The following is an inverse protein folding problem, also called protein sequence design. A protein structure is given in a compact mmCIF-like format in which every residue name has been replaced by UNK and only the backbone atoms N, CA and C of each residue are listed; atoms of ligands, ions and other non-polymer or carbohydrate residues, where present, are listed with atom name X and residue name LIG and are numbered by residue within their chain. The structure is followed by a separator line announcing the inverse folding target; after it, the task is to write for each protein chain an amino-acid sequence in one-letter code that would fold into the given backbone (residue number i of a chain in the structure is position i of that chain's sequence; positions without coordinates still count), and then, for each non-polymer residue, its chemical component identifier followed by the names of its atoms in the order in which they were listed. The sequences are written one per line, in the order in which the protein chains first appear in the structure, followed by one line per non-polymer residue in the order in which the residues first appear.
data_IF_806651468912
#
_entry.id   IF_806651468912
#
_cell.length_a   1.000
_cell.length_b   1.000
_cell.length_c   1.000
_cell.angle_alpha   90.00
_cell.angle_beta   90.00
_cell.angle_gamma   90.00
#
_symmetry.space_group_name_H-M   'P 1'
#
loop_
_entity.id
_entity.type
_entity.pdbx_description
1 polymer ?
#
# COMPACT_ATOMS: atom_id res chain seq x y z
N UNK A 1 -18.98 -15.21 -4.53
CA UNK A 1 -18.13 -14.67 -3.23
C UNK A 1 -17.01 -13.18 -3.39
N UNK A 2 -17.47 -11.96 -4.22
CA UNK A 2 -16.65 -11.77 -5.09
C UNK A 2 -17.22 -9.97 -4.55
N UNK A 3 -17.77 -9.68 -3.28
CA UNK A 3 -18.33 -8.08 -3.35
C UNK A 3 -17.55 -7.58 -2.36
N UNK A 4 -16.44 -7.98 -1.59
CA UNK A 4 -15.09 -7.28 -0.97
C UNK A 4 -14.36 -7.05 -1.35
N UNK A 5 -13.72 -7.43 -2.69
CA UNK A 5 -12.40 -7.52 -3.00
C UNK A 5 -12.96 -5.68 -4.17
N UNK A 6 -13.88 -5.85 -4.77
CA UNK A 6 -14.54 -4.89 -5.73
C UNK A 6 -14.50 -3.80 -5.24
N UNK A 7 -15.51 -3.47 -3.98
CA UNK A 7 -15.38 -2.24 -2.58
C UNK A 7 -13.88 -1.91 -2.67
N UNK A 8 -12.88 -2.91 -2.69
CA UNK A 8 -11.75 -2.44 -1.55
C UNK A 8 -10.81 -0.92 -2.81
N UNK A 9 -11.23 -2.25 -4.01
CA UNK A 9 -10.61 -1.20 -4.84
C UNK A 9 -11.07 -0.26 -5.35
N UNK A 10 -12.21 -0.20 -5.58
CA UNK A 10 -12.99 1.07 -5.76
C UNK A 10 -12.57 2.44 -4.41
N UNK A 11 -11.89 1.94 -3.31
CA UNK A 11 -11.71 2.89 -2.41
C UNK A 11 -10.19 3.01 -2.73
N UNK A 12 -9.36 2.38 -2.74
CA UNK A 12 -8.20 2.60 -3.28
C UNK A 12 -7.92 3.42 -4.27
N UNK A 13 -8.68 3.00 -5.23
CA UNK A 13 -9.08 4.33 -6.42
C UNK A 13 -9.79 5.75 -5.91
N UNK A 14 -10.19 5.79 -5.30
CA UNK A 14 -10.73 7.04 -4.59
C UNK A 14 -9.42 8.01 -3.72
N UNK A 15 -8.88 6.88 -3.17
CA UNK A 15 -7.57 7.42 -2.35
C UNK A 15 -6.18 7.75 -3.12
N UNK A 16 -5.87 7.13 -4.04
CA UNK A 16 -5.42 7.30 -5.32
C UNK A 16 -5.26 8.67 -6.17
N UNK A 17 -6.30 8.78 -6.34
CA UNK A 17 -7.14 10.31 -7.01
C UNK A 17 -7.33 11.39 -5.98
N UNK A 18 -7.71 11.21 -4.24
CA UNK A 18 -7.64 12.13 -3.41
C UNK A 18 -6.14 12.39 -3.04
N UNK A 19 -5.27 11.67 -3.08
CA UNK A 19 -4.10 11.79 -3.05
C UNK A 19 -3.11 13.09 -3.66
N UNK A 20 -3.29 12.41 -5.59
CA UNK A 20 -2.87 12.78 -6.68
C UNK A 20 -3.49 14.62 -7.20
N UNK A 21 -4.89 15.04 -6.52
CA UNK A 21 -5.34 15.93 -6.46
C UNK A 21 -4.80 16.74 -5.24
N UNK A 22 -4.51 16.12 -4.42
CA UNK A 22 -3.71 16.84 -3.10
C UNK A 22 -1.95 17.22 -3.63
N UNK A 23 -1.32 16.07 -3.96
CA UNK A 23 -0.04 16.26 -4.81
C UNK A 23 -0.14 17.51 -5.82
N UNK A 24 -0.98 17.51 -6.75
CA UNK A 24 -1.12 18.17 -7.83
C UNK A 24 -1.53 19.80 -7.67
N UNK A 25 -2.50 19.59 -6.54
CA UNK A 25 -2.28 21.10 -6.03
C UNK A 25 -1.42 22.12 -6.03
N UNK A 26 -1.01 23.25 -6.62
CA UNK A 26 -0.21 23.95 -6.22
C UNK A 26 -0.55 25.18 -5.46
N UNK A 27 -2.02 24.90 -4.40
CA UNK A 27 -2.49 25.42 -3.49
C UNK A 27 -2.50 24.62 -2.13
N UNK A 28 -1.52 24.97 -0.95
CA UNK A 28 -1.37 24.46 0.09
C UNK A 28 -2.09 23.68 0.38
N UNK A 29 -1.25 22.15 1.16
CA UNK A 29 -1.35 21.85 1.53
C UNK A 29 -2.49 21.78 2.74
N UNK A 30 -3.96 21.11 3.39
CA UNK A 30 -4.74 21.71 4.72
C UNK A 30 -4.43 20.91 5.21
N UNK A 31 -5.22 21.03 6.55
CA UNK A 31 -5.52 19.97 7.61
C UNK A 31 -6.72 19.40 7.22
N UNK A 32 -8.00 19.72 6.47
CA UNK A 32 -8.58 19.40 6.09
C UNK A 32 -8.75 18.02 4.89
N UNK A 33 -8.25 18.15 4.05
CA UNK A 33 -7.54 17.49 3.02
C UNK A 33 -6.77 16.46 3.75
N UNK A 34 -5.87 16.42 5.31
CA UNK A 34 -5.29 15.43 5.49
C UNK A 34 -6.13 14.25 6.25
N UNK A 35 -7.01 15.12 7.21
CA UNK A 35 -8.18 14.45 7.45
C UNK A 35 -8.96 13.44 6.95
N UNK A 36 -9.88 14.10 5.36
CA UNK A 36 -10.00 13.72 4.51
C UNK A 36 -9.43 12.15 4.11
N UNK A 37 -7.92 12.23 3.42
CA UNK A 37 -7.02 10.88 3.25
C UNK A 37 -6.87 9.69 4.24
N UNK A 38 -6.81 10.49 5.54
CA UNK A 38 -6.57 9.62 6.81
C UNK A 38 -8.35 9.08 6.85
N UNK A 39 -9.49 9.64 7.05
CA UNK A 39 -10.24 8.74 7.21
C UNK A 39 -10.72 7.73 6.24
N UNK A 40 -10.72 8.08 4.97
CA UNK A 40 -10.40 7.20 3.87
C UNK A 40 -9.51 5.55 3.66
N UNK A 41 -8.11 6.51 4.42
CA UNK A 41 -7.32 5.16 4.88
C UNK A 41 -7.91 4.45 5.99
N UNK A 42 -8.51 4.54 6.89
CA UNK A 42 -9.45 4.18 8.11
C UNK A 42 -10.34 3.15 7.33
N UNK A 43 -11.61 3.86 6.46
CA UNK A 43 -12.34 3.15 5.28
C UNK A 43 -11.92 1.83 4.86
N UNK A 44 -10.67 1.84 4.15
CA UNK A 44 -10.22 0.60 3.70
C UNK A 44 -9.62 -0.47 4.87
N UNK A 45 -8.95 0.33 5.71
CA UNK A 45 -8.68 -0.69 7.22
C UNK A 45 -10.07 -1.72 7.39
N UNK A 46 -10.87 -0.62 7.39
CA UNK A 46 -12.07 -1.55 8.13
C UNK A 46 -13.15 -2.61 7.15
N UNK A 47 -12.64 -2.19 5.86
CA UNK A 47 -12.64 -3.32 4.50
C UNK A 47 -12.26 -4.57 4.70
N UNK A 48 -10.59 -4.07 4.83
CA UNK A 48 -9.81 -5.03 5.37
C UNK A 48 -9.84 -6.13 6.45
N UNK A 49 -10.75 -5.73 7.59
CA UNK A 49 -10.90 -6.33 8.76
C UNK A 49 -11.70 -7.09 8.84
N UNK A 50 -13.28 -6.34 8.03
CA UNK A 50 -14.23 -6.98 7.92
C UNK A 50 -14.21 -8.53 6.64
N UNK A 51 -13.29 -8.23 6.31
CA UNK A 51 -13.13 -9.14 4.95
C UNK A 51 -12.39 -10.26 5.56
N UNK A 52 -11.35 -10.14 6.68
CA UNK A 52 -10.51 -11.29 7.24
C UNK A 52 -11.43 -12.15 8.39
N UNK A 53 -12.35 -11.36 9.06
CA UNK A 53 -13.51 -11.69 9.75
C UNK A 53 -14.36 -12.73 8.98
N UNK A 54 -14.83 -12.52 7.98
CA UNK A 54 -15.90 -13.67 7.26
C UNK A 54 -14.95 -14.58 6.55
N UNK A 55 -13.70 -14.43 6.36
CA UNK A 55 -12.99 -15.68 6.06
C UNK A 55 -12.42 -16.49 6.57
N UNK A 56 -12.21 -16.41 7.87
CA UNK A 56 -11.78 -17.53 9.06
C UNK A 56 -11.90 -16.72 10.36
N UNK A 57 -12.90 -17.76 11.38
CA UNK A 57 -12.83 -17.45 12.49
C UNK A 57 -11.46 -17.26 13.51
N UNK A 58 -10.47 -16.25 13.17
CA UNK A 58 -9.57 -16.02 14.30
C UNK A 58 -9.63 -14.37 13.65
N UNK A 59 -10.09 -13.15 15.04
CA UNK A 59 -9.76 -12.18 15.22
C UNK A 59 -8.73 -11.45 14.78
N UNK A 60 -8.25 -10.65 14.16
CA UNK A 60 -7.17 -10.15 13.58
C UNK A 60 -7.23 -9.63 12.03
N UNK A 61 -6.72 -8.43 11.79
CA UNK A 61 -6.68 -8.14 10.53
C UNK A 61 -5.40 -9.35 9.76
N UNK A 62 -6.05 -9.52 8.33
CA UNK A 62 -5.15 -10.30 7.60
C UNK A 62 -3.33 -10.18 7.17
N UNK A 63 -2.80 -10.01 8.50
CA UNK A 63 -1.37 -9.95 8.37
C UNK A 63 -0.96 -10.79 7.60
N UNK A 64 -0.21 -9.83 6.53
CA UNK A 64 0.71 -10.22 5.71
C UNK A 64 0.26 -10.78 4.09
N UNK A 65 -1.07 -9.98 3.99
CA UNK A 65 -1.57 -9.84 2.41
C UNK A 65 -0.68 -8.15 1.81
N UNK A 66 -0.58 -8.85 0.37
CA UNK A 66 -0.57 -7.50 0.03
C UNK A 66 -1.14 -5.87 0.49
N UNK A 67 -2.47 -5.92 0.74
CA UNK A 67 -3.56 -4.96 0.78
C UNK A 67 -3.34 -4.64 2.22
N UNK A 68 -3.15 -5.59 2.91
CA UNK A 68 -2.76 -5.39 4.41
C UNK A 68 -1.28 -4.38 4.47
N UNK A 69 -0.52 -4.68 4.04
CA UNK A 69 0.89 -4.49 4.31
C UNK A 69 1.13 -3.22 3.41
N UNK A 70 0.35 -3.02 2.33
CA UNK A 70 0.39 -1.60 1.54
C UNK A 70 -0.05 -0.42 2.67
N UNK A 71 -1.61 -0.83 3.17
CA UNK A 71 -2.60 0.03 3.40
C UNK A 71 -1.78 0.58 4.74
N UNK A 72 -0.75 -0.72 5.36
CA UNK A 72 0.33 -0.48 6.70
C UNK A 72 0.94 1.00 6.33
N UNK A 73 1.44 0.82 5.14
CA UNK A 73 2.43 1.79 4.41
C UNK A 73 2.04 3.25 4.33
N UNK A 74 0.91 3.03 3.58
CA UNK A 74 0.17 4.37 3.24
C UNK A 74 -0.29 4.96 4.43
N UNK A 75 -1.07 4.24 5.39
CA UNK A 75 -1.29 4.65 6.71
C UNK A 75 -0.08 5.74 7.59
N UNK A 76 1.12 4.91 7.82
CA UNK A 76 2.40 5.84 8.37
C UNK A 76 2.73 6.36 7.96
N UNK A 77 2.64 6.52 6.46
CA UNK A 77 3.31 8.15 5.54
C UNK A 77 2.15 9.19 5.74
N UNK A 78 1.05 9.01 5.56
CA UNK A 78 -0.45 9.86 6.14
C UNK A 78 -0.36 10.38 7.34
N UNK A 79 0.04 9.81 8.43
CA UNK A 79 0.04 10.02 10.12
C UNK A 79 1.46 10.83 10.02
N UNK A 80 2.33 10.76 8.72
CA UNK A 80 3.49 11.34 9.25
C UNK A 80 3.25 13.05 8.86
N UNK A 81 3.08 12.69 7.49
CA UNK A 81 2.43 13.99 6.99
C UNK A 81 1.40 15.07 7.65
N UNK A 82 0.34 14.54 8.12
CA UNK A 82 -0.24 15.31 9.26
C UNK A 82 0.55 15.92 10.71
N UNK A 83 1.53 14.94 11.00
CA UNK A 83 2.44 15.51 11.84
C UNK A 83 3.31 16.34 11.11
N UNK A 84 4.10 16.33 10.40
CA UNK A 84 4.79 17.52 9.50
C UNK A 84 4.04 18.61 9.47
N UNK A 85 2.84 18.07 8.83
CA UNK A 85 2.09 19.84 8.48
C UNK A 85 1.80 20.28 9.79
N UNK A 86 1.43 19.96 10.89
CA UNK A 86 1.53 20.40 12.46
C UNK A 86 2.74 21.20 12.90
N UNK A 87 3.80 20.66 12.70
CA UNK A 87 5.32 20.91 12.73
C UNK A 87 5.68 22.28 11.99
N UNK A 88 4.97 22.68 11.04
CA UNK A 88 5.20 23.49 9.59
C UNK A 88 6.20 23.13 8.83
N UNK A 89 6.87 21.98 8.72
CA UNK A 89 7.61 20.90 8.38
C UNK A 89 7.03 20.78 6.78
N UNK A 90 7.80 20.04 5.48
CA UNK A 90 7.68 19.52 4.33
C UNK A 90 6.64 18.40 4.61
N UNK A 91 5.44 18.39 4.81
CA UNK A 91 4.04 17.08 4.36
C UNK A 91 4.05 16.55 3.15
N UNK A 92 4.39 17.76 1.95
CA UNK A 92 4.28 17.49 0.98
C UNK A 92 4.85 16.34 -0.23
N UNK A 93 5.88 15.94 0.50
CA UNK A 93 7.05 14.68 -0.03
C UNK A 93 6.61 13.67 0.91
N UNK A 94 6.26 14.00 1.96
CA UNK A 94 5.48 12.49 2.80
C UNK A 94 4.36 11.82 2.12
N UNK A 95 3.26 12.76 1.97
CA UNK A 95 2.40 12.57 1.14
C UNK A 95 2.35 11.86 -0.28
N UNK A 96 3.50 12.61 -1.38
CA UNK A 96 4.08 12.12 -2.08
C UNK A 96 4.78 10.58 -2.38
N UNK A 97 5.24 9.90 -1.36
CA UNK A 97 5.28 9.20 -0.78
C UNK A 97 4.23 7.77 -0.39
N UNK A 98 3.19 8.24 0.06
CA UNK A 98 2.69 7.68 0.36
C UNK A 98 0.94 7.49 -1.12
N UNK A 99 1.83 8.36 -1.95
CA UNK A 99 0.81 8.30 -3.60
C UNK A 99 1.47 7.54 -4.40
N UNK A 100 2.90 7.30 -4.18
CA UNK A 100 3.86 6.43 -4.69
C UNK A 100 3.60 4.87 -4.47
N UNK A 101 3.48 4.65 -3.16
CA UNK A 101 3.02 3.78 -1.98
C UNK A 101 1.55 3.09 -2.80
N UNK A 102 0.46 3.78 -3.25
CA UNK A 102 -0.49 3.17 -3.15
C UNK A 102 -0.61 3.58 -4.71
N UNK A 103 -0.16 4.25 -5.66
CA UNK A 103 -0.31 3.42 -7.50
C UNK A 103 0.53 2.09 -7.20
N UNK A 104 2.02 2.01 -6.53
CA UNK A 104 2.54 0.46 -6.53
C UNK A 104 1.53 -0.24 -5.69
N UNK A 105 0.87 -0.24 -5.01
CA UNK A 105 0.21 -1.43 -4.27
C UNK A 105 -1.32 -1.57 -5.35
N UNK A 106 -2.02 -0.57 -6.27
CA UNK A 106 -2.42 -1.14 -7.40
C UNK A 106 -1.81 -1.88 -8.48
N UNK A 107 -0.91 -1.42 -8.81
CA UNK A 107 -0.09 -2.11 -9.61
C UNK A 107 0.03 -3.71 -9.75
N UNK A 108 0.64 -3.67 -8.27
CA UNK A 108 0.70 -5.23 -7.77
C UNK A 108 -0.36 -6.02 -7.87
N UNK A 109 -1.19 -5.33 -7.37
CA UNK A 109 -2.72 -5.18 -7.01
C UNK A 109 -3.27 -6.41 -8.40
N UNK A 110 -3.10 -5.69 -9.53
CA UNK A 110 -3.70 -5.68 -10.81
C UNK A 110 -2.67 -6.77 -11.62
N UNK A 111 -1.53 -6.80 -11.24
CA UNK A 111 -0.75 -7.73 -11.45
C UNK A 111 -0.91 -9.62 -11.03
N UNK A 112 -1.35 -9.22 -9.63
CA UNK A 112 -1.34 -10.38 -8.69
C UNK A 112 -3.13 -10.96 -9.60
N UNK A 113 -4.02 -10.45 -9.87
CA UNK A 113 -4.72 -10.82 -10.08
C UNK A 113 -4.81 -11.76 -11.67
N UNK A 114 -3.63 -10.90 -12.28
CA UNK A 114 -3.17 -11.38 -13.90
C UNK A 114 -2.59 -13.21 -13.53
N UNK A 115 -2.84 -13.29 -11.58
CA UNK A 115 -1.87 -14.75 -11.65
C UNK A 115 -0.35 -15.01 -11.49
N UNK A 116 0.28 -13.11 -11.91
CA UNK A 116 1.88 -12.81 -11.92
C UNK A 116 2.04 -13.16 -10.10
N UNK A 117 3.12 -14.00 -9.75
CA UNK A 117 3.47 -14.55 -8.52
C UNK A 117 4.22 -13.46 -7.89
N UNK A 118 4.25 -12.58 -6.89
CA UNK A 118 4.81 -11.62 -6.14
C UNK A 118 6.15 -12.24 -5.29
N UNK A 119 7.09 -11.83 -5.94
CA UNK A 119 8.38 -12.87 -5.28
C UNK A 119 8.30 -12.01 -4.14
N UNK A 120 8.46 -12.53 -2.85
CA UNK A 120 8.89 -12.11 -1.55
C UNK A 120 10.49 -11.85 -1.35
N UNK A 121 10.80 -11.07 -0.71
CA UNK A 121 12.73 -10.83 -0.25
C UNK A 121 13.25 -12.74 0.35
N UNK A 122 12.05 -12.93 0.68
CA UNK A 122 12.48 -14.60 1.69
C UNK A 122 13.16 -15.67 0.23
N UNK A 123 12.03 -15.84 -0.77
CA UNK A 123 12.48 -16.21 -2.25
C UNK A 123 13.50 -15.97 -3.32
N UNK A 124 14.11 -14.88 -2.44
CA UNK A 124 15.39 -14.09 -3.41
C UNK A 124 16.56 -14.87 -2.27
N UNK A 125 17.66 -15.03 -2.70
CA UNK A 125 19.22 -14.92 -2.21
C UNK A 125 19.80 -14.24 -3.02
N UNK A 126 21.22 -13.50 -2.33
CA UNK A 126 22.12 -12.39 -3.06
C UNK A 126 23.34 -13.76 -3.39
N UNK A 127 23.23 -13.26 -4.93
CA UNK A 127 24.13 -14.37 -5.05
C UNK A 127 25.51 -13.22 -5.78
N UNK A 128 25.36 -11.82 -5.31
CA UNK A 128 26.62 -11.12 -5.96
C UNK A 128 26.55 -9.63 -5.07
N UNK A 129 27.69 -9.19 -5.99
CA UNK A 129 27.33 -7.51 -5.73
C UNK A 129 28.02 -6.40 -6.83
N UNK A 130 27.07 -5.94 -7.48
CA UNK A 130 27.72 -5.23 -8.23
C UNK A 130 27.41 -3.28 -8.20
N UNK A 131 28.97 -2.87 -8.38
CA UNK A 131 28.47 -1.57 -7.83
C UNK A 131 28.00 -0.89 -6.58
N UNK A 132 28.40 -2.23 -5.43
CA UNK A 132 27.96 -2.25 -3.83
C UNK A 132 26.49 -2.04 -4.08
N UNK A 133 25.91 -2.57 -4.71
CA UNK A 133 24.44 -3.19 -4.76
C UNK A 133 23.93 -4.60 -4.80
N UNK A 134 23.18 -5.48 -3.97
CA UNK A 134 22.99 -7.18 -4.23
C UNK A 134 22.31 -7.28 -5.83
N UNK A 135 22.85 -8.10 -5.90
CA UNK A 135 22.00 -8.89 -7.60
C UNK A 135 21.16 -10.60 -6.36
N UNK A 136 20.28 -10.37 -6.48
CA UNK A 136 19.30 -11.16 -6.42
C UNK A 136 19.13 -12.87 -7.85
N UNK A 137 18.93 -13.99 -7.01
CA UNK A 137 18.48 -14.86 -7.89
C UNK A 137 17.49 -15.35 -7.03
N UNK A 138 16.38 -15.98 -7.62
CA UNK A 138 15.47 -16.93 -7.17
C UNK A 138 16.11 -18.52 -6.22
N UNK A 139 15.88 -18.51 -4.73
CA UNK A 139 16.41 -19.80 -4.24
C UNK A 139 15.68 -21.28 -4.93
N UNK A 140 16.83 -21.87 -5.53
CA UNK A 140 16.01 -22.75 -5.97
C UNK A 140 15.09 -23.93 -5.47
N UNK A 141 14.51 -24.22 -5.75
CA UNK A 141 13.59 -25.12 -4.74
C UNK A 141 12.00 -24.64 -4.57
N UNK A 142 11.92 -23.12 -5.44
CA UNK A 142 10.60 -23.17 -5.19
C UNK A 142 9.94 -22.13 -6.86
N UNK A 143 10.23 -23.18 -7.70
CA UNK A 143 9.55 -22.56 -8.94
C UNK A 143 8.90 -23.80 -9.48
N UNK A 144 7.68 -23.58 -9.55
CA UNK A 144 6.62 -24.32 -9.78
C UNK A 144 6.61 -25.44 -11.15
N UNK A 145 7.54 -25.54 -11.70
CA UNK A 145 7.92 -25.73 -13.41
C UNK A 145 9.64 -25.93 -13.49
N UNK A 146 9.93 -27.20 -12.73
CA UNK A 146 11.15 -28.01 -12.76
C UNK A 146 10.25 -29.20 -12.67
#
# INVERSE_FOLDING_TARGET
MSSGLGSWREGLEELIKLLEDTCSSMGSLNADKLLEILGLVGRLERMLETGSQQALGSGGPAKGSLESDGLLLIREYVKEAVYRFSAGDDAGSVLAEALSVANALRDLGALAERGVEIIRPKDLVVVGYIDGKPVYSFRQGNSPNR
#
